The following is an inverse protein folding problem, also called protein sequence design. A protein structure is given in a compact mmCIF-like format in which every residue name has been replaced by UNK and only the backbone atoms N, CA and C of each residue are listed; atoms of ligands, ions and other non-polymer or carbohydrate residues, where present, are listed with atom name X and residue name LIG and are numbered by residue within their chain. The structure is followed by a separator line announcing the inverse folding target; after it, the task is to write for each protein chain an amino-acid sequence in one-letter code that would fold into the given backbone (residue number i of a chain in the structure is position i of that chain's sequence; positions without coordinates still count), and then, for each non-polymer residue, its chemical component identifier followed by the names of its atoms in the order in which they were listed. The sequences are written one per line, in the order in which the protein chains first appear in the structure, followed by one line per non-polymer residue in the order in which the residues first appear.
data_IF_095633024489
#
_entry.id   IF_095633024489
#
_cell.length_a   1.000
_cell.length_b   1.000
_cell.length_c   1.000
_cell.angle_alpha   90.00
_cell.angle_beta   90.00
_cell.angle_gamma   90.00
#
_symmetry.space_group_name_H-M   'P 1'
#
loop_
_entity.id
_entity.type
_entity.pdbx_description
1 polymer ?
#
# COMPACT_ATOMS: atom_id res chain seq x y z
N UNK A 1 -38.15 -32.23 -24.35
CA UNK A 1 -37.45 -31.85 -23.19
C UNK A 1 -35.98 -32.31 -22.27
N UNK A 2 -35.99 -33.63 -22.29
CA UNK A 2 -34.49 -34.36 -21.88
C UNK A 2 -33.40 -33.96 -22.39
N UNK A 3 -33.39 -33.84 -23.80
CA UNK A 3 -32.24 -33.41 -24.23
C UNK A 3 -31.78 -32.04 -23.68
N UNK A 4 -32.52 -30.87 -23.88
CA UNK A 4 -32.29 -29.25 -23.78
C UNK A 4 -32.17 -29.34 -22.19
N UNK A 5 -32.77 -29.89 -21.28
CA UNK A 5 -32.12 -29.78 -19.76
C UNK A 5 -30.74 -30.19 -19.52
N UNK A 6 -30.30 -31.45 -20.23
CA UNK A 6 -29.04 -31.86 -20.20
C UNK A 6 -28.07 -30.99 -20.94
N UNK A 7 -28.22 -30.00 -21.62
CA UNK A 7 -27.27 -29.20 -22.23
C UNK A 7 -27.75 -27.82 -21.55
N UNK A 8 -28.54 -27.48 -20.88
CA UNK A 8 -28.96 -26.27 -19.69
C UNK A 8 -27.99 -26.74 -18.57
N UNK A 9 -27.84 -28.22 -17.96
CA UNK A 9 -26.95 -28.42 -16.69
C UNK A 9 -25.45 -28.34 -17.16
N UNK A 10 -25.02 -29.15 -18.39
CA UNK A 10 -23.61 -28.89 -18.80
C UNK A 10 -23.00 -27.05 -19.13
N UNK A 11 -24.09 -26.28 -19.34
CA UNK A 11 -23.84 -24.67 -19.57
C UNK A 11 -23.70 -24.56 -17.83
N UNK A 12 -24.14 -24.19 -17.03
CA UNK A 12 -23.99 -24.01 -15.73
C UNK A 12 -22.74 -25.20 -14.97
N UNK A 13 -22.57 -25.69 -15.07
CA UNK A 13 -20.83 -26.44 -14.48
C UNK A 13 -20.18 -25.94 -15.16
N UNK A 14 -19.80 -25.55 -16.76
CA UNK A 14 -18.72 -25.19 -17.17
C UNK A 14 -18.48 -23.27 -16.55
N UNK A 15 -19.87 -22.78 -16.73
CA UNK A 15 -19.53 -21.31 -16.10
C UNK A 15 -19.26 -21.14 -14.60
N UNK A 16 -19.65 -22.01 -13.95
CA UNK A 16 -18.83 -22.13 -12.72
C UNK A 16 -16.86 -22.77 -12.43
N UNK A 17 -17.05 -23.60 -12.86
CA UNK A 17 -15.72 -23.81 -13.56
C UNK A 17 -14.68 -23.05 -13.60
N UNK A 18 -14.69 -21.08 -14.30
CA UNK A 18 -14.17 -20.65 -15.59
C UNK A 18 -13.93 -19.42 -14.32
N UNK A 19 -15.23 -19.25 -13.29
CA UNK A 19 -14.70 -18.57 -12.08
C UNK A 19 -13.70 -18.55 -11.18
N UNK A 20 -12.81 -19.29 -11.33
CA UNK A 20 -11.45 -20.15 -10.77
C UNK A 20 -10.23 -18.62 -10.58
N UNK A 21 -10.49 -17.63 -11.14
CA UNK A 21 -9.19 -17.01 -10.95
C UNK A 21 -9.08 -16.24 -9.55
N UNK A 22 -8.55 -16.62 -8.48
CA UNK A 22 -8.52 -16.00 -7.03
C UNK A 22 -7.60 -14.82 -7.61
N UNK A 23 -8.32 -13.83 -7.32
CA UNK A 23 -7.84 -12.05 -7.67
C UNK A 23 -7.19 -11.81 -6.21
N UNK A 24 -6.06 -10.97 -6.25
CA UNK A 24 -5.09 -10.97 -5.01
C UNK A 24 -5.74 -11.07 -3.60
N UNK A 25 -5.12 -11.68 -2.66
CA UNK A 25 -5.87 -12.09 -1.28
C UNK A 25 -6.13 -10.52 -0.64
N UNK A 26 -7.46 -10.26 -0.22
CA UNK A 26 -7.88 -9.43 0.30
C UNK A 26 -7.53 -9.56 1.85
N UNK A 27 -6.23 -9.12 2.94
CA UNK A 27 -6.27 -9.16 3.63
C UNK A 27 -6.78 -7.93 4.64
N UNK A 28 -7.83 -8.33 6.08
CA UNK A 28 -8.09 -8.30 6.78
C UNK A 28 -7.32 -6.97 7.88
N UNK A 29 -5.85 -7.30 8.07
CA UNK A 29 -4.61 -6.47 8.28
C UNK A 29 -3.43 -7.15 7.40
N UNK A 30 -3.00 -6.55 6.53
CA UNK A 30 -1.70 -6.61 5.88
C UNK A 30 -0.50 -6.61 7.08
N UNK A 31 0.49 -7.68 6.47
CA UNK A 31 1.09 -7.87 7.73
C UNK A 31 2.27 -6.66 7.63
N UNK A 32 2.56 -6.19 6.92
CA UNK A 32 3.20 -4.79 7.06
C UNK A 32 2.94 -3.57 7.01
N UNK A 33 1.54 -3.54 7.64
CA UNK A 33 1.03 -2.54 7.90
C UNK A 33 1.45 -1.34 9.07
N UNK A 34 1.70 -2.52 10.33
CA UNK A 34 2.92 -1.81 11.48
C UNK A 34 4.32 -1.25 10.89
N UNK A 35 4.30 -1.81 10.75
CA UNK A 35 5.92 -1.60 9.49
C UNK A 35 5.95 0.16 8.74
N UNK A 36 4.60 0.13 7.91
CA UNK A 36 4.24 1.67 7.36
C UNK A 36 4.03 2.53 8.18
N UNK A 37 3.53 2.01 9.71
CA UNK A 37 2.79 3.28 10.65
C UNK A 37 3.88 3.61 11.52
N UNK A 38 4.90 2.73 11.53
CA UNK A 38 6.25 3.07 12.02
C UNK A 38 7.54 4.04 11.40
N UNK A 39 7.01 3.97 9.80
CA UNK A 39 7.51 4.88 8.74
C UNK A 39 6.90 6.48 8.91
N UNK A 40 5.85 5.99 8.70
CA UNK A 40 4.97 7.36 8.49
C UNK A 40 5.44 8.44 10.13
N UNK A 41 5.37 7.64 10.90
CA UNK A 41 5.68 8.13 12.16
C UNK A 41 7.35 8.73 12.36
N UNK A 42 8.32 7.72 11.45
CA UNK A 42 9.67 8.76 11.56
C UNK A 42 9.50 10.01 10.24
N UNK A 43 9.04 9.47 9.41
CA UNK A 43 8.76 10.96 8.31
C UNK A 43 7.74 11.66 9.30
N UNK A 44 7.13 12.03 10.13
CA UNK A 44 6.26 12.95 10.72
C UNK A 44 6.89 13.32 11.43
N UNK A 45 7.87 13.24 12.40
CA UNK A 45 8.78 13.41 13.91
C UNK A 45 9.89 13.46 13.37
N UNK A 46 10.38 13.66 11.54
CA UNK A 46 11.77 13.75 11.36
C UNK A 46 13.17 12.67 11.23
N UNK A 47 12.44 12.12 12.09
CA UNK A 47 14.05 10.60 12.47
C UNK A 47 14.51 10.26 11.54
N UNK A 48 15.01 10.30 10.69
CA UNK A 48 16.04 10.06 9.55
C UNK A 48 17.37 8.95 9.77
N UNK A 49 17.07 8.58 11.29
CA UNK A 49 17.87 6.88 11.36
C UNK A 49 16.59 6.06 11.22
N UNK A 50 15.63 6.30 11.91
CA UNK A 50 14.61 5.16 12.15
C UNK A 50 13.54 5.26 10.68
N UNK A 51 13.56 6.30 9.89
CA UNK A 51 13.42 5.94 8.41
C UNK A 51 14.74 5.09 7.66
N UNK A 52 15.92 5.68 8.01
CA UNK A 52 17.04 4.88 7.00
C UNK A 52 16.86 3.27 7.41
N UNK A 53 17.00 2.69 8.81
CA UNK A 53 16.62 1.38 9.12
C UNK A 53 15.40 0.74 8.47
N UNK A 54 14.52 1.42 8.21
CA UNK A 54 13.23 0.93 7.84
C UNK A 54 13.29 1.13 6.41
N UNK A 55 14.01 1.85 5.47
CA UNK A 55 14.13 1.88 3.74
C UNK A 55 15.43 0.91 3.84
N UNK A 56 15.18 -0.12 2.44
CA UNK A 56 16.32 -1.03 1.90
C UNK A 56 16.75 0.02 0.77
N UNK A 57 17.96 -0.48 0.62
CA UNK A 57 19.05 0.34 -0.39
C UNK A 57 18.71 1.07 -1.26
N UNK A 58 18.02 -0.42 -1.88
CA UNK A 58 17.31 -0.18 -3.45
C UNK A 58 16.13 0.49 -3.57
N UNK A 59 15.79 1.16 -2.57
CA UNK A 59 14.18 2.14 -2.59
C UNK A 59 14.39 3.00 -3.70
N UNK A 60 13.06 3.10 -4.97
CA UNK A 60 12.72 4.13 -5.60
C UNK A 60 11.72 4.48 -5.27
N UNK A 61 12.06 5.81 -4.51
CA UNK A 61 10.55 6.51 -4.50
C UNK A 61 9.86 6.95 -6.07
N UNK A 62 8.54 6.95 -6.48
CA UNK A 62 8.09 7.48 -7.81
C UNK A 62 7.64 8.48 -7.14
N UNK A 63 7.34 9.82 -7.97
CA UNK A 63 6.25 10.81 -8.13
C UNK A 63 5.15 10.79 -9.04
N UNK A 64 4.09 11.26 -8.54
CA UNK A 64 2.88 10.28 -9.47
C UNK A 64 2.96 11.43 -10.13
N UNK A 65 2.70 13.15 -9.72
CA UNK A 65 2.64 13.91 -10.99
C UNK A 65 3.33 14.58 -12.15
N UNK A 66 4.50 13.98 -12.46
CA UNK A 66 5.41 14.05 -13.38
C UNK A 66 5.57 12.61 -14.24
N UNK A 67 6.03 13.45 -14.77
CA UNK A 67 6.71 12.73 -16.38
C UNK A 67 7.50 11.74 -15.92
N UNK A 68 8.64 12.17 -15.28
CA UNK A 68 10.09 11.53 -14.49
C UNK A 68 9.60 11.36 -13.85
N UNK A 69 8.60 9.86 -13.27
CA UNK A 69 8.25 9.50 -12.42
C UNK A 69 9.27 8.89 -11.04
N UNK A 70 10.96 8.96 -11.29
CA UNK A 70 11.72 8.38 -10.58
C UNK A 70 12.10 10.23 -9.52
N UNK A 71 11.52 9.73 -8.38
CA UNK A 71 11.80 10.90 -7.30
C UNK A 71 13.41 11.07 -6.76
N UNK A 72 13.97 9.30 -6.35
CA UNK A 72 15.06 9.22 -5.99
C UNK A 72 15.41 7.68 -4.98
N UNK A 73 16.65 7.26 -4.82
CA UNK A 73 17.03 6.47 -4.18
C UNK A 73 16.52 6.75 -2.72
N UNK A 74 17.32 6.27 -1.78
CA UNK A 74 17.20 6.11 -0.17
C UNK A 74 17.70 7.22 0.17
N UNK A 75 18.75 8.29 0.03
CA UNK A 75 19.38 9.01 0.32
C UNK A 75 18.86 10.39 -0.10
N UNK A 76 18.18 10.46 -1.57
CA UNK A 76 17.17 11.28 -1.57
C UNK A 76 16.02 11.58 -0.70
N UNK A 77 15.16 10.30 -0.03
CA UNK A 77 13.89 10.07 0.79
C UNK A 77 14.59 11.12 1.81
N UNK A 78 15.82 10.56 2.48
CA UNK A 78 15.85 10.53 3.40
C UNK A 78 16.56 12.35 3.87
N UNK A 79 16.70 13.09 2.42
CA UNK A 79 17.31 14.37 2.45
C UNK A 79 15.61 15.12 2.27
N UNK A 80 15.12 14.91 2.02
CA UNK A 80 13.27 15.21 1.93
C UNK A 80 12.96 15.31 3.36
N UNK A 81 12.76 14.02 4.19
CA UNK A 81 12.84 14.10 5.75
C UNK A 81 13.20 15.17 5.77
N UNK A 82 14.79 15.23 6.49
CA UNK A 82 15.36 16.49 6.64
C UNK A 82 15.55 17.51 6.20
N UNK A 83 14.76 18.11 5.08
CA UNK A 83 14.42 18.93 4.20
C UNK A 83 13.07 19.80 5.33
N UNK A 84 11.87 18.47 5.18
CA UNK A 84 10.70 18.80 5.79
C UNK A 84 10.97 19.02 7.10
N UNK A 85 11.61 18.73 8.29
CA UNK A 85 11.68 19.13 9.08
C UNK A 85 12.18 20.49 9.46
N UNK A 86 13.26 20.90 8.74
CA UNK A 86 14.00 22.19 9.26
C UNK A 86 13.37 23.05 8.31
N UNK A 87 12.19 22.81 7.80
CA UNK A 87 11.48 23.84 6.96
C UNK A 87 10.04 24.30 7.32
N UNK A 88 9.45 23.22 8.27
CA UNK A 88 8.39 22.87 8.95
C UNK A 88 8.13 23.43 10.42
N UNK A 89 8.41 23.91 10.99
CA UNK A 89 8.54 24.14 12.28
C UNK A 89 7.08 23.75 13.12
N UNK A 90 6.25 23.94 12.51
CA UNK A 90 4.31 24.47 13.02
C UNK A 90 3.61 22.76 12.21
N UNK A 91 4.28 22.27 11.86
CA UNK A 91 3.77 20.87 11.01
C UNK A 91 3.29 20.07 11.93
N UNK A 92 2.40 19.96 12.59
CA UNK A 92 2.37 18.30 13.42
C UNK A 92 1.29 17.20 11.70
N UNK A 93 1.19 16.36 11.55
CA UNK A 93 0.52 15.63 11.41
C UNK A 93 -0.61 14.76 12.31
N UNK A 94 -1.72 14.59 11.95
CA UNK A 94 -2.46 13.68 13.00
C UNK A 94 -2.82 12.51 11.80
N UNK A 95 -2.85 11.64 11.79
CA UNK A 95 -3.33 10.23 11.09
C UNK A 95 -4.85 10.66 11.11
N UNK A 96 -5.67 10.74 10.74
CA UNK A 96 -6.95 10.96 10.80
C UNK A 96 -7.79 9.64 10.20
N UNK A 97 -7.53 8.33 9.82
CA UNK A 97 -7.45 7.65 9.31
C UNK A 97 -7.49 6.02 10.09
N UNK A 98 -7.65 5.83 10.81
CA UNK A 98 -7.71 4.71 11.99
C UNK A 98 -8.80 3.82 12.16
N UNK A 99 -10.43 4.29 11.17
CA UNK A 99 -11.67 3.83 11.67
C UNK A 99 -11.94 2.94 10.63
N UNK A 100 -11.52 2.55 9.62
CA UNK A 100 -11.64 1.05 9.20
C UNK A 100 -11.52 0.08 9.59
N UNK A 101 -10.36 -0.51 10.45
CA UNK A 101 -9.48 -1.29 10.70
C UNK A 101 -10.38 -1.95 11.98
N UNK A 102 -10.59 -0.58 12.89
CA UNK A 102 -10.90 -0.90 14.83
C UNK A 102 -12.25 -0.88 15.15
N UNK A 103 -13.72 -0.89 14.21
CA UNK A 103 -14.46 -1.67 13.97
C UNK A 103 -14.62 -2.77 14.62
N UNK A 104 -14.20 -3.44 15.70
CA UNK A 104 -15.07 -4.45 16.36
C UNK A 104 -15.95 -4.29 16.96
#
# INVERSE_FOLDING_TARGET
MKKITFILIALITFSVSAQKKKNGVVYDKHPGIDLIDSFHDAITKGDVEKASLILHDDVTWYDGNSKNKEFGKKNGVLNNIKWFKNYFDYVSFKDTRRIVSKKK
#
